data_IF_881569719093
#
_entry.id   IF_881569719093
#
_cell.length_a   1.000
_cell.length_b   1.000
_cell.length_c   1.000
_cell.angle_alpha   90.00
_cell.angle_beta   90.00
_cell.angle_gamma   90.00
#
_symmetry.space_group_name_H-M   'P 1'
#
loop_
_entity.id
_entity.type
_entity.pdbx_description
1 polymer ?
#
# COMPACT_ATOMS: atom_id res chain seq x y z
N UNK A 1 23.98 -55.95 -0.05
CA UNK A 1 22.22 -56.06 -1.00
C UNK A 1 22.51 -54.21 -1.42
N UNK A 2 22.62 -54.53 -2.94
CA UNK A 2 22.36 -53.25 -3.61
C UNK A 2 20.77 -53.03 -4.00
N UNK A 3 20.63 -52.12 -3.79
CA UNK A 3 19.01 -51.47 -4.16
C UNK A 3 18.93 -50.56 -5.00
N UNK A 4 18.39 -50.78 -6.00
CA UNK A 4 18.30 -49.99 -7.13
C UNK A 4 16.72 -49.39 -7.29
N UNK A 5 16.86 -48.14 -7.27
CA UNK A 5 15.06 -47.44 -7.36
C UNK A 5 14.94 -46.94 -8.43
N UNK A 6 14.07 -47.28 -9.16
CA UNK A 6 14.44 -46.45 -10.92
C UNK A 6 12.26 -45.56 -10.72
N UNK A 7 12.44 -44.56 -11.46
CA UNK A 7 11.63 -43.55 -11.56
C UNK A 7 11.30 -42.99 -12.96
N UNK A 8 10.64 -43.45 -13.53
CA UNK A 8 10.12 -42.85 -14.93
C UNK A 8 9.18 -42.08 -14.93
N UNK A 9 9.41 -40.78 -15.38
CA UNK A 9 8.66 -39.95 -15.51
C UNK A 9 8.43 -40.02 -17.32
N UNK A 10 7.33 -39.07 -18.09
CA UNK A 10 7.11 -39.28 -19.32
C UNK A 10 8.42 -38.69 -20.57
N UNK A 11 9.24 -38.28 -19.76
CA UNK A 11 10.28 -37.65 -20.49
C UNK A 11 11.62 -37.73 -19.69
N UNK A 12 11.79 -38.14 -18.87
CA UNK A 12 13.33 -39.00 -18.02
C UNK A 12 13.06 -40.30 -17.37
N UNK A 13 14.06 -40.55 -17.17
CA UNK A 13 14.43 -41.88 -16.34
C UNK A 13 15.74 -41.85 -15.52
N UNK A 14 15.25 -41.78 -14.47
CA UNK A 14 15.85 -41.09 -12.87
C UNK A 14 15.87 -42.43 -12.13
N UNK A 15 17.87 -42.83 -11.82
CA UNK A 15 17.69 -43.94 -10.85
C UNK A 15 18.46 -43.67 -10.10
N UNK A 16 18.55 -44.28 -8.71
CA UNK A 16 18.88 -44.09 -7.37
C UNK A 16 19.70 -45.38 -6.58
N UNK A 17 20.88 -45.51 -7.20
CA UNK A 17 21.76 -46.40 -6.50
C UNK A 17 21.88 -46.15 -4.99
N UNK A 18 21.65 -47.11 -4.12
CA UNK A 18 21.53 -47.43 -2.33
C UNK A 18 22.63 -48.07 -2.12
N UNK A 19 23.61 -47.64 -2.38
CA UNK A 19 24.95 -48.35 -1.53
C UNK A 19 25.83 -47.55 -1.16
N UNK A 20 27.12 -48.54 -0.31
CA UNK A 20 28.04 -46.88 0.24
C UNK A 20 29.29 -46.61 -0.32
N UNK A 21 29.11 -47.10 -1.55
CA UNK A 21 29.47 -46.29 -2.95
C UNK A 21 29.07 -46.79 -4.54
N UNK A 22 28.93 -45.67 -5.44
CA UNK A 22 28.66 -45.91 -7.04
C UNK A 22 29.45 -46.72 -7.37
N UNK A 23 29.10 -48.27 -7.54
CA UNK A 23 29.78 -48.99 -8.16
C UNK A 23 28.87 -48.82 -9.80
N UNK A 24 27.61 -49.10 -10.09
CA UNK A 24 26.69 -49.42 -10.84
C UNK A 24 26.89 -48.38 -11.93
N UNK A 25 26.87 -47.27 -11.99
CA UNK A 25 26.63 -45.74 -12.51
C UNK A 25 27.58 -45.82 -14.00
N UNK A 26 28.53 -46.47 -13.81
CA UNK A 26 28.70 -46.94 -15.25
C UNK A 26 28.62 -47.97 -16.46
N UNK A 27 28.14 -48.96 -15.33
CA UNK A 27 27.50 -49.86 -16.29
C UNK A 27 25.74 -49.66 -16.92
N UNK A 28 25.09 -48.89 -16.20
CA UNK A 28 24.00 -48.15 -16.26
C UNK A 28 24.21 -47.22 -17.22
N UNK A 29 24.92 -46.11 -17.29
CA UNK A 29 25.43 -45.48 -18.17
C UNK A 29 25.62 -45.86 -19.69
N UNK A 30 26.53 -46.73 -19.42
CA UNK A 30 26.55 -47.92 -20.75
C UNK A 30 25.68 -48.45 -21.73
N UNK A 31 24.26 -49.31 -20.91
CA UNK A 31 23.10 -49.77 -21.04
C UNK A 31 22.44 -48.93 -21.44
N UNK A 32 22.36 -47.33 -21.29
CA UNK A 32 21.20 -46.04 -22.24
C UNK A 32 22.03 -45.78 -22.82
N UNK A 33 23.45 -45.53 -23.16
CA UNK A 33 24.19 -44.89 -24.32
C UNK A 33 23.70 -45.81 -25.80
N UNK A 34 23.43 -47.21 -25.23
CA UNK A 34 23.37 -47.97 -26.83
C UNK A 34 22.11 -48.04 -27.11
N UNK A 35 21.37 -47.26 -26.25
CA UNK A 35 19.85 -47.10 -26.63
C UNK A 35 19.49 -45.45 -26.90
N UNK A 36 20.34 -44.81 -26.97
CA UNK A 36 20.35 -43.35 -27.14
C UNK A 36 19.38 -42.61 -26.50
N UNK A 37 19.51 -42.76 -25.18
CA UNK A 37 18.55 -42.87 -24.03
C UNK A 37 19.65 -41.85 -23.45
N UNK A 38 19.14 -40.44 -22.35
CA UNK A 38 19.49 -40.15 -21.71
C UNK A 38 19.19 -40.45 -20.14
N UNK A 39 19.86 -40.82 -19.50
CA UNK A 39 19.56 -41.18 -17.92
C UNK A 39 20.15 -40.33 -17.21
N UNK A 40 19.49 -39.93 -16.10
CA UNK A 40 20.18 -39.08 -14.83
C UNK A 40 19.89 -40.53 -13.73
N UNK A 41 21.39 -40.28 -13.46
CA UNK A 41 21.93 -41.02 -12.30
C UNK A 41 22.38 -40.26 -10.97
N UNK A 42 21.64 -41.29 -9.76
CA UNK A 42 21.88 -40.76 -8.43
C UNK A 42 22.35 -41.81 -7.65
N UNK A 43 22.74 -41.59 -6.47
CA UNK A 43 23.65 -42.11 -5.53
C UNK A 43 23.53 -41.84 -3.77
N UNK A 44 23.28 -43.13 -3.49
CA UNK A 44 23.33 -42.55 -1.60
C UNK A 44 24.30 -41.78 -0.93
N UNK A 45 25.49 -42.76 -1.28
CA UNK A 45 26.57 -42.40 -0.45
C UNK A 45 27.99 -42.60 -1.73
N UNK A 46 28.91 -42.18 -1.45
CA UNK A 46 30.53 -41.81 -2.00
C UNK A 46 31.36 -42.01 -0.81
N UNK A 47 32.48 -43.20 -1.15
CA UNK A 47 33.79 -43.13 -0.47
C UNK A 47 34.65 -42.13 -0.48
N UNK A 48 35.11 -41.63 1.19
CA UNK A 48 35.67 -40.65 1.13
C UNK A 48 35.21 -39.28 1.08
N UNK A 49 33.81 -39.38 1.24
CA UNK A 49 33.00 -38.24 1.39
C UNK A 49 31.71 -38.06 2.44
N UNK A 50 31.46 -36.86 2.53
CA UNK A 50 30.50 -36.81 3.77
C UNK A 50 29.16 -37.44 3.76
N UNK A 51 29.06 -38.63 3.94
CA UNK A 51 27.77 -39.44 3.97
C UNK A 51 26.36 -38.18 4.41
N UNK A 52 26.24 -37.43 5.07
CA UNK A 52 25.42 -36.41 5.51
C UNK A 52 24.97 -35.28 3.85
N UNK A 53 26.30 -34.66 3.69
CA UNK A 53 26.19 -34.23 2.12
C UNK A 53 26.23 -34.74 1.19
N UNK A 54 26.73 -35.46 0.71
CA UNK A 54 26.56 -36.58 -0.33
C UNK A 54 24.53 -36.74 -0.26
N UNK A 55 24.11 -37.56 0.67
CA UNK A 55 22.56 -37.52 0.79
C UNK A 55 21.88 -36.63 0.40
N UNK A 56 21.96 -34.80 1.02
CA UNK A 56 21.02 -33.86 1.02
C UNK A 56 21.63 -33.39 -0.51
N UNK A 57 22.92 -33.53 -1.08
CA UNK A 57 22.75 -33.31 -2.21
C UNK A 57 22.11 -33.94 -2.96
N UNK A 58 22.13 -34.95 -3.60
CA UNK A 58 21.50 -35.88 -4.21
C UNK A 58 19.84 -35.69 -4.05
N UNK A 59 19.10 -35.52 -3.02
CA UNK A 59 18.03 -35.42 -2.81
C UNK A 59 17.37 -34.17 -2.76
N UNK A 60 18.27 -32.85 -2.86
CA UNK A 60 17.96 -31.85 -3.57
C UNK A 60 18.03 -31.60 -5.14
N UNK A 61 18.39 -32.51 -5.86
CA UNK A 61 19.03 -32.83 -7.11
C UNK A 61 17.42 -33.79 -7.93
N UNK A 62 17.13 -34.79 -7.03
CA UNK A 62 15.84 -35.40 -6.79
C UNK A 62 14.44 -35.01 -7.01
N UNK A 63 15.00 -33.62 -6.11
CA UNK A 63 14.28 -32.79 -6.21
C UNK A 63 12.79 -33.04 -4.68
N UNK A 64 13.41 -33.72 -3.77
CA UNK A 64 12.91 -34.30 -2.66
C UNK A 64 12.41 -33.15 -1.63
N UNK A 65 13.27 -31.93 -1.90
CA UNK A 65 13.03 -31.32 -1.17
C UNK A 65 11.41 -30.71 -0.85
N UNK A 66 10.68 -31.21 -0.39
CA UNK A 66 9.32 -30.26 0.58
C UNK A 66 9.38 -29.08 0.66
N UNK A 67 9.81 -28.55 0.09
CA UNK A 67 9.90 -26.52 0.15
C UNK A 67 8.55 -26.08 0.36
N UNK A 68 7.77 -25.89 1.57
CA UNK A 68 6.29 -25.92 2.18
C UNK A 68 6.61 -24.26 2.46
N UNK A 69 7.49 -23.79 1.73
CA UNK A 69 8.14 -22.46 1.59
C UNK A 69 7.38 -21.60 0.06
N UNK A 70 7.02 -20.51 0.24
CA UNK A 70 6.21 -19.43 -1.09
C UNK A 70 7.64 -19.38 -1.78
N UNK A 71 7.48 -20.48 -3.15
CA UNK A 71 8.56 -19.93 -4.23
C UNK A 71 8.19 -18.97 -5.96
N UNK A 72 7.75 -17.80 -5.52
CA UNK A 72 7.79 -16.85 -6.26
C UNK A 72 8.06 -15.95 -6.01
N UNK A 73 9.57 -15.36 -6.31
CA UNK A 73 9.63 -13.93 -6.54
C UNK A 73 9.04 -13.07 -7.28
N UNK A 74 7.93 -11.53 -7.42
CA UNK A 74 7.54 -11.25 -7.90
C UNK A 74 8.48 -10.13 -9.11
N UNK A 75 8.09 -10.48 -9.67
CA UNK A 75 9.12 -9.00 -10.97
C UNK A 75 8.55 -8.05 -10.46
N UNK A 76 9.17 -7.16 -9.73
CA UNK A 76 9.09 -5.63 -9.84
C UNK A 76 9.64 -4.55 -10.64
N UNK A 77 9.72 -4.76 -12.03
CA UNK A 77 10.45 -3.82 -13.04
C UNK A 77 9.68 -3.07 -13.78
N UNK A 78 8.13 -3.43 -13.89
CA UNK A 78 7.11 -2.80 -14.81
C UNK A 78 5.86 -3.07 -13.71
N UNK A 79 5.67 -2.09 -13.65
CA UNK A 79 4.27 -1.40 -12.64
C UNK A 79 3.13 -1.25 -13.99
N UNK A 80 1.85 -2.16 -13.77
CA UNK A 80 1.13 -2.59 -14.74
C UNK A 80 -0.02 -1.87 -13.75
N UNK A 81 0.10 -0.75 -13.07
CA UNK A 81 -1.13 0.11 -12.32
C UNK A 81 -0.97 1.73 -13.56
N UNK A 82 -2.24 2.10 -13.57
CA UNK A 82 -2.33 3.21 -14.00
C UNK A 82 -3.65 4.34 -12.97
N UNK A 83 -2.32 4.99 -12.14
CA UNK A 83 -2.28 5.78 -11.24
C UNK A 83 -2.55 7.36 -11.73
N UNK A 84 -3.89 7.99 -11.68
CA UNK A 84 -4.43 9.06 -11.88
C UNK A 84 -3.73 9.68 -11.49
N UNK A 85 -3.22 11.48 -12.26
CA UNK A 85 -2.53 12.99 -11.84
C UNK A 85 -2.68 13.12 -10.36
N UNK A 86 -4.13 12.93 -9.97
CA UNK A 86 -4.66 13.31 -9.07
C UNK A 86 -4.28 12.43 -7.67
N UNK A 87 -3.83 11.02 -8.20
CA UNK A 87 -3.90 10.32 -6.67
C UNK A 87 -2.43 10.20 -6.76
N UNK A 88 -1.30 10.37 -7.55
CA UNK A 88 -0.32 10.57 -7.45
C UNK A 88 0.16 11.68 -6.78
N UNK A 89 -0.33 12.92 -7.24
CA UNK A 89 -0.42 13.67 -5.88
C UNK A 89 -0.89 13.64 -4.66
N UNK A 90 -1.91 13.08 -4.38
CA UNK A 90 -2.46 12.68 -3.06
C UNK A 90 -1.57 11.64 -2.24
N UNK A 91 -0.73 10.96 -3.27
CA UNK A 91 0.38 9.86 -2.58
C UNK A 91 1.46 10.73 -2.44
N UNK A 92 2.15 11.93 -2.97
CA UNK A 92 3.31 12.65 -3.01
C UNK A 92 3.47 13.18 -1.99
N UNK A 93 2.28 14.10 -1.62
CA UNK A 93 1.78 15.25 -0.63
C UNK A 93 2.43 14.19 0.63
N UNK A 94 3.79 15.33 0.89
CA UNK A 94 4.00 14.65 2.11
C UNK A 94 3.20 14.81 3.03
N UNK A 95 2.38 13.69 3.64
CA UNK A 95 2.23 14.26 5.19
C UNK A 95 2.44 14.77 5.96
N UNK A 96 3.97 15.44 6.42
CA UNK A 96 4.46 15.52 7.55
C UNK A 96 3.90 16.53 8.38
N UNK A 97 3.57 17.81 7.73
CA UNK A 97 2.59 18.67 8.55
C UNK A 97 1.33 19.09 8.20
N UNK A 98 0.13 18.54 8.40
CA UNK A 98 -1.05 19.00 7.88
C UNK A 98 -1.59 19.24 9.51
N UNK A 99 -2.67 20.41 9.48
CA UNK A 99 -2.98 21.56 10.32
C UNK A 99 -3.58 19.37 10.61
N UNK A 100 -4.38 19.67 11.73
CA UNK A 100 -5.13 18.34 12.68
C UNK A 100 -6.22 18.22 11.73
N UNK A 101 -7.03 19.70 11.52
CA UNK A 101 -8.96 19.54 10.98
C UNK A 101 -8.71 19.20 9.15
N UNK A 102 -7.36 19.77 8.93
CA UNK A 102 -7.26 20.24 7.39
C UNK A 102 -6.56 18.85 6.58
N UNK A 103 -7.90 18.44 5.63
CA UNK A 103 -7.66 16.85 4.96
C UNK A 103 -6.73 17.43 3.71
N UNK A 104 -7.51 16.60 2.31
CA UNK A 104 -6.72 16.55 1.45
C UNK A 104 -7.17 17.57 0.35
N UNK A 105 -6.54 18.20 -0.32
CA UNK A 105 -6.83 18.90 -1.58
C UNK A 105 -7.75 17.88 -2.60
N UNK A 106 -8.85 18.34 -2.95
CA UNK A 106 -9.40 17.69 -4.07
C UNK A 106 -8.70 18.26 -5.17
N UNK A 107 -8.12 17.94 -6.66
CA UNK A 107 -7.74 17.67 -7.84
C UNK A 107 -8.86 17.70 -8.56
N UNK A 108 -9.85 19.01 -9.27
CA UNK A 108 -10.50 18.34 -10.16
C UNK A 108 -10.18 19.49 -11.32
N UNK A 109 -10.26 18.93 -12.65
CA UNK A 109 -9.97 19.66 -13.61
C UNK A 109 -11.10 20.60 -14.17
N UNK A 110 -11.89 20.36 -13.22
CA UNK A 110 -13.34 21.10 -13.52
C UNK A 110 -13.70 21.91 -12.69
N UNK A 111 -12.94 22.32 -11.37
CA UNK A 111 -13.24 23.07 -10.34
C UNK A 111 -12.05 24.75 -10.51
N UNK A 112 -13.05 25.24 -10.96
CA UNK A 112 -12.44 27.05 -10.70
C UNK A 112 -11.79 27.55 -9.54
N UNK A 113 -12.21 27.27 -8.51
CA UNK A 113 -11.93 27.13 -7.33
C UNK A 113 -11.37 26.02 -6.59
N UNK A 114 -10.02 26.26 -5.42
CA UNK A 114 -9.54 25.23 -4.85
C UNK A 114 -9.81 24.72 -3.97
N UNK A 115 -10.39 23.05 -4.02
CA UNK A 115 -11.54 22.40 -2.94
C UNK A 115 -10.64 21.92 -1.80
N UNK A 116 -10.46 21.53 -0.71
CA UNK A 116 -10.57 20.88 0.23
C UNK A 116 -11.36 19.90 0.83
N UNK A 117 -11.37 18.06 1.16
CA UNK A 117 -11.99 17.56 1.70
C UNK A 117 -11.41 17.02 3.34
N UNK A 118 -11.78 17.89 4.27
CA UNK A 118 -11.78 16.84 5.49
C UNK A 118 -12.42 16.32 6.11
N UNK A 119 -12.27 14.95 6.77
CA UNK A 119 -13.11 14.24 7.31
C UNK A 119 -12.73 14.07 8.59
N UNK A 120 -13.98 14.45 9.73
CA UNK A 120 -13.73 14.55 10.80
C UNK A 120 -14.68 13.06 11.66
N UNK A 121 -13.36 12.39 11.90
CA UNK A 121 -14.34 10.57 12.89
C UNK A 121 -13.96 10.96 14.74
N UNK A 122 -14.70 11.50 15.13
CA UNK A 122 -14.66 11.40 16.62
C UNK A 122 -14.31 9.95 16.86
N UNK A 123 -14.33 8.87 16.67
CA UNK A 123 -13.05 7.85 17.23
C UNK A 123 -12.08 7.90 17.04
N UNK A 124 -11.52 8.80 16.55
CA UNK A 124 -9.98 9.31 16.20
C UNK A 124 -9.66 10.00 17.31
N UNK A 125 -8.36 9.27 18.05
CA UNK A 125 -7.73 9.87 18.87
C UNK A 125 -7.55 11.73 18.84
N UNK A 126 -7.06 11.90 17.55
CA UNK A 126 -6.55 12.90 17.32
C UNK A 126 -7.98 14.00 16.99
N UNK A 127 -9.09 13.72 17.18
CA UNK A 127 -10.43 13.89 16.81
C UNK A 127 -11.83 14.37 18.41
N UNK A 128 -10.90 13.57 19.61
CA UNK A 128 -11.58 13.27 20.63
C UNK A 128 -11.77 14.59 21.51
N UNK A 129 -10.97 15.52 21.26
CA UNK A 129 -11.13 17.01 22.02
C UNK A 129 -12.67 17.89 21.61
N UNK A 130 -12.77 17.42 20.32
CA UNK A 130 -14.25 17.84 19.78
C UNK A 130 -15.38 17.41 20.33
N UNK A 131 -15.28 16.63 21.22
CA UNK A 131 -16.51 15.50 22.37
C UNK A 131 -17.29 16.61 23.03
N UNK A 132 -15.70 17.72 23.53
CA UNK A 132 -16.37 18.48 24.47
C UNK A 132 -17.10 19.32 23.92
N UNK A 133 -17.10 20.11 22.75
CA UNK A 133 -17.92 21.22 22.40
C UNK A 133 -19.78 20.79 22.21
N UNK A 134 -20.16 20.23 22.98
CA UNK A 134 -21.40 19.95 23.49
C UNK A 134 -22.56 21.28 23.61
N UNK A 135 -23.72 20.95 22.84
CA UNK A 135 -24.58 22.04 23.17
C UNK A 135 -25.96 21.18 22.83
N UNK A 136 -26.72 21.03 24.11
CA UNK A 136 -27.80 20.42 24.65
C UNK A 136 -27.64 19.08 23.90
N UNK A 137 -26.83 18.60 24.92
CA UNK A 137 -26.44 16.94 24.63
C UNK A 137 -25.74 16.54 23.11
N UNK A 138 -25.77 17.53 22.59
CA UNK A 138 -25.07 16.95 20.77
C UNK A 138 -23.89 17.88 20.72
N UNK A 139 -23.23 17.05 19.87
CA UNK A 139 -21.91 17.50 19.62
C UNK A 139 -21.60 18.44 18.50
N UNK A 140 -21.20 20.07 18.63
CA UNK A 140 -21.25 20.84 17.55
C UNK A 140 -19.68 20.90 17.01
N UNK A 141 -19.39 20.78 15.82
CA UNK A 141 -18.09 21.23 15.34
C UNK A 141 -18.19 22.88 15.10
N UNK A 142 -16.97 23.27 16.57
CA UNK A 142 -17.17 24.32 16.85
C UNK A 142 -17.05 25.73 15.63
N UNK A 143 -17.99 27.01 15.80
CA UNK A 143 -17.52 27.77 14.99
C UNK A 143 -16.05 28.26 14.57
N UNK A 144 -15.30 28.59 15.76
CA UNK A 144 -13.54 28.58 15.65
C UNK A 144 -12.98 27.41 14.90
N UNK A 145 -13.53 26.17 14.54
CA UNK A 145 -12.91 25.51 13.85
C UNK A 145 -13.61 25.20 12.41
N UNK A 146 -14.28 25.98 11.58
CA UNK A 146 -14.07 26.19 10.28
C UNK A 146 -13.36 27.85 10.24
N UNK A 147 -13.10 29.02 11.33
CA UNK A 147 -12.08 29.60 10.86
C UNK A 147 -10.74 28.99 10.79
N UNK A 148 -10.73 28.09 11.58
CA UNK A 148 -9.25 27.51 11.53
C UNK A 148 -8.91 26.78 10.06
N UNK A 149 -10.03 26.19 9.63
CA UNK A 149 -10.05 25.52 8.21
C UNK A 149 -9.44 26.21 7.48
N UNK A 150 -10.27 27.30 7.27
CA UNK A 150 -9.86 28.44 6.66
C UNK A 150 -8.92 28.93 6.49
N UNK A 151 -8.00 29.35 7.61
CA UNK A 151 -6.98 29.89 7.80
C UNK A 151 -5.71 28.65 7.09
N UNK A 152 -6.07 27.52 7.43
CA UNK A 152 -5.23 26.22 6.51
C UNK A 152 -5.45 26.29 5.29
N UNK A 153 -6.40 26.59 4.77
CA UNK A 153 -6.54 27.04 3.10
C UNK A 153 -6.30 27.64 2.98
N UNK A 154 -5.57 28.76 3.37
CA UNK A 154 -5.19 29.69 3.01
C UNK A 154 -3.53 29.64 2.94
N UNK A 155 -2.92 28.97 4.28
CA UNK A 155 -1.89 28.53 4.05
C UNK A 155 -1.24 27.80 3.15
N UNK A 156 -1.95 26.38 2.83
CA UNK A 156 -1.84 25.46 1.71
C UNK A 156 -2.05 26.06 0.71
N UNK A 157 -2.62 27.40 -0.05
CA UNK A 157 -2.94 27.72 -1.42
C UNK A 157 -1.38 28.69 -1.67
N UNK A 158 -1.16 29.64 -0.59
CA UNK A 158 -0.21 30.63 -0.65
C UNK A 158 1.23 29.83 -0.84
N UNK A 159 1.42 28.65 -0.03
CA UNK A 159 2.80 27.89 0.17
C UNK A 159 2.47 27.09 -1.58
N UNK A 160 1.50 26.74 -1.98
CA UNK A 160 1.32 25.94 -3.58
C UNK A 160 1.81 27.17 -4.57
N UNK A 161 0.96 28.30 -4.53
CA UNK A 161 1.59 29.42 -5.32
C UNK A 161 2.90 30.06 -5.17
N UNK A 162 3.71 29.49 -4.38
CA UNK A 162 4.96 29.46 -4.23
C UNK A 162 4.85 31.52 -3.68
N UNK A 163 4.17 32.10 -3.04
CA UNK A 163 3.68 33.22 -2.41
C UNK A 163 4.64 33.37 -1.25
N UNK A 164 4.77 34.52 -0.80
CA UNK A 164 4.95 34.72 0.83
C UNK A 164 3.70 34.91 1.42
N UNK A 165 3.77 33.84 3.02
CA UNK A 165 2.45 33.61 3.61
C UNK A 165 2.05 35.18 3.95
N UNK A 166 0.73 36.02 3.77
CA UNK A 166 0.52 36.78 4.75
C UNK A 166 0.89 36.78 6.46
N UNK A 167 1.24 37.72 6.47
CA UNK A 167 1.58 37.88 8.04
C UNK A 167 0.40 38.28 9.02
N UNK A 168 -0.64 38.73 8.11
CA UNK A 168 -1.95 39.19 8.95
C UNK A 168 -3.22 38.57 7.94
N UNK A 169 -4.32 37.45 8.60
CA UNK A 169 -5.14 37.54 7.74
C UNK A 169 -6.58 37.95 8.45
N UNK A 170 -7.50 38.97 7.49
CA UNK A 170 -8.64 39.65 7.69
C UNK A 170 -9.89 38.89 7.87
N UNK A 171 -10.66 38.61 8.77
CA UNK A 171 -11.97 37.84 8.33
C UNK A 171 -12.65 38.89 8.42
N UNK A 172 -13.56 39.29 7.53
CA UNK A 172 -14.71 40.04 7.38
C UNK A 172 -15.80 39.49 6.49
N UNK A 173 -17.28 39.85 7.70
CA UNK A 173 -18.26 39.39 7.33
C UNK A 173 -18.62 38.11 7.45
N UNK A 174 -17.75 37.14 8.63
CA UNK A 174 -17.96 35.74 8.64
C UNK A 174 -19.21 35.47 9.08
N UNK A 175 -20.33 34.71 8.22
CA UNK A 175 -21.44 33.93 8.46
C UNK A 175 -21.24 32.34 8.63
N UNK A 176 -22.02 32.31 9.84
CA UNK A 176 -22.04 30.83 10.13
C UNK A 176 -23.74 30.25 9.70
N UNK A 177 -24.34 29.92 8.26
CA UNK A 177 -25.02 29.84 8.20
C UNK A 177 -26.23 28.82 8.97
N UNK A 178 -24.97 27.62 8.99
CA UNK A 178 -26.08 26.57 9.74
C UNK A 178 -24.71 25.62 10.88
N UNK A 179 -25.07 25.15 12.00
CA UNK A 179 -24.13 24.30 12.52
C UNK A 179 -23.95 22.86 12.36
N UNK A 180 -22.99 22.40 12.54
CA UNK A 180 -22.25 21.05 11.87
C UNK A 180 -22.27 20.00 12.91
N UNK A 181 -23.50 19.42 12.69
CA UNK A 181 -23.81 18.16 14.18
C UNK A 181 -22.71 17.38 13.65
N UNK A 182 -21.66 16.67 14.83
CA UNK A 182 -21.00 15.49 14.37
C UNK A 182 -21.30 14.29 15.31
N UNK A 183 -21.27 13.11 14.57
CA UNK A 183 -21.89 11.91 14.94
C UNK A 183 -20.54 11.39 15.94
N UNK A 184 -20.95 10.10 16.78
CA UNK A 184 -19.80 9.79 17.58
C UNK A 184 -19.81 8.12 16.60
N UNK A 185 -20.34 8.16 15.36
CA UNK A 185 -20.69 6.54 14.81
C UNK A 185 -20.10 6.71 13.60
N UNK A 186 -20.02 7.61 13.00
CA UNK A 186 -19.88 7.96 11.02
C UNK A 186 -19.23 9.59 11.29
N UNK A 187 -18.10 9.20 10.50
CA UNK A 187 -16.96 10.51 9.77
C UNK A 187 -18.30 11.74 8.89
N UNK A 188 -17.52 12.61 9.50
CA UNK A 188 -18.34 14.05 9.26
C UNK A 188 -17.94 14.31 8.15
N UNK A 189 -17.81 15.20 6.59
CA UNK A 189 -16.76 15.21 5.49
C UNK A 189 -17.43 16.76 5.37
N UNK A 190 -15.55 17.54 5.63
CA UNK A 190 -16.46 18.67 6.07
C UNK A 190 -15.43 19.68 4.43
N UNK A 191 -16.50 20.04 3.25
CA UNK A 191 -15.67 20.69 2.49
C UNK A 191 -15.07 22.09 2.51
N UNK A 192 -13.92 22.82 2.41
CA UNK A 192 -13.34 24.19 2.45
C UNK A 192 -13.36 24.44 0.92
N UNK A 193 -13.68 25.42 0.58
CA UNK A 193 -13.51 26.29 -1.01
C UNK A 193 -12.85 27.36 -0.61
N UNK A 194 -12.22 27.78 -1.62
CA UNK A 194 -11.17 29.14 -1.73
C UNK A 194 -12.08 29.61 -3.18
N UNK A 195 -12.84 30.74 -3.07
CA UNK A 195 -12.87 31.34 -4.36
C UNK A 195 -12.32 32.48 -4.44
N UNK A 196 -11.60 33.17 -5.09
CA UNK A 196 -10.92 34.01 -5.42
C UNK A 196 -11.72 35.31 -6.52
N UNK A 197 -12.52 36.25 -6.57
CA UNK A 197 -12.53 36.89 -7.67
C UNK A 197 -11.37 37.43 -8.40
N UNK A 198 -11.54 37.89 -9.28
CA UNK A 198 -10.81 38.30 -10.06
C UNK A 198 -9.63 39.79 -9.89
N UNK A 199 -10.36 40.01 -8.72
CA UNK A 199 -9.13 41.21 -8.21
C UNK A 199 -8.49 39.88 -6.17
N UNK A 200 -7.28 40.53 -6.29
CA UNK A 200 -6.56 39.13 -5.51
C UNK A 200 -6.58 39.74 -4.02
N UNK A 201 -8.20 39.91 -2.97
CA UNK A 201 -8.30 40.48 -2.24
C UNK A 201 -9.46 40.23 -1.39
N UNK A 202 -10.41 39.19 -2.32
CA UNK A 202 -11.51 38.72 -1.68
C UNK A 202 -11.45 36.95 -1.28
N UNK A 203 -11.55 36.65 -0.38
CA UNK A 203 -11.40 34.88 -0.17
C UNK A 203 -12.99 34.72 0.49
N UNK A 204 -13.87 34.46 -0.26
CA UNK A 204 -15.03 33.69 0.11
C UNK A 204 -14.84 32.06 0.46
N UNK A 205 -15.07 31.70 1.84
CA UNK A 205 -14.80 30.74 2.59
C UNK A 205 -16.60 29.80 2.42
N UNK A 206 -16.86 29.21 1.63
CA UNK A 206 -18.43 28.43 1.55
C UNK A 206 -17.96 26.99 2.12
N UNK A 207 -17.79 26.71 3.29
CA UNK A 207 -18.01 25.60 3.91
C UNK A 207 -19.55 25.47 4.01
N UNK A 208 -19.59 24.30 3.90
CA UNK A 208 -20.86 23.39 3.60
C UNK A 208 -21.59 22.92 2.36
N UNK A 209 -20.92 21.20 2.56
CA UNK A 209 -21.97 20.38 1.75
C UNK A 209 -22.03 19.28 2.49
N UNK A 210 -22.66 18.93 3.53
CA UNK A 210 -23.29 17.86 4.00
C UNK A 210 -24.01 16.90 2.86
N UNK A 211 -22.73 15.87 3.01
CA UNK A 211 -23.46 14.90 2.08
C UNK A 211 -23.50 14.36 3.22
N UNK A 212 -24.96 13.13 3.47
CA UNK A 212 -25.13 11.97 4.25
C UNK A 212 -25.01 11.23 3.30
N UNK A 213 -24.06 9.85 3.66
CA UNK A 213 -23.79 8.95 2.63
C UNK A 213 -25.09 7.89 3.29
N UNK A 214 -26.10 8.32 2.57
CA UNK A 214 -27.43 7.29 2.70
C UNK A 214 -27.00 5.86 1.86
N UNK A 215 -27.20 4.81 2.66
CA UNK A 215 -27.16 3.89 2.07
C UNK A 215 -28.34 3.17 1.83
#
# INVERSE_FOLDING_TARGET
>A
MEVIAMTCTTEEIQFLEISPHPVLVTSIQECFDVQNQTVNIFYSLKRKEIEQKTILTNACRLNLDDNTLPLYTFNHNDFYWYESEESVLQRRAKREEHHPLFGIRLWSLQQQSPTWKSIINLQLPQYAYLQDHQVQGQIYFPATGFIELALAAVNEYFHYSQESLPSTVIFNNVQFLLACILNENEPTEIHTVIQMPGYKQFLSIVAVIQHQMTL
#
